data_IF_092368629701
#
_entry.id   IF_092368629701
#
_cell.length_a   1.000
_cell.length_b   1.000
_cell.length_c   1.000
_cell.angle_alpha   90.00
_cell.angle_beta   90.00
_cell.angle_gamma   90.00
#
_symmetry.space_group_name_H-M   'P 1'
#
loop_
_entity.id
_entity.type
_entity.pdbx_description
1 polymer ?
#
# COMPACT_ATOMS: atom_id res chain seq x y z
N UNK A 1 5.86 24.07 -11.43
CA UNK A 1 6.55 22.73 -11.21
C UNK A 1 5.66 22.61 -10.18
N UNK A 2 4.97 21.42 -10.28
CA UNK A 2 3.67 20.59 -10.18
C UNK A 2 4.03 20.19 -8.49
N UNK A 3 3.59 21.11 -6.95
CA UNK A 3 3.64 20.16 -5.91
C UNK A 3 3.43 19.03 -6.11
N UNK A 4 2.54 18.92 -6.43
CA UNK A 4 2.13 17.11 -6.61
C UNK A 4 3.31 16.06 -6.72
N UNK A 5 4.21 16.47 -7.18
CA UNK A 5 5.42 15.41 -7.69
C UNK A 5 6.18 16.05 -6.40
N UNK A 6 6.42 16.87 -5.31
CA UNK A 6 7.62 17.04 -5.00
C UNK A 6 6.85 15.67 -3.45
N UNK A 7 5.74 15.33 -3.39
CA UNK A 7 5.11 14.87 -1.84
C UNK A 7 5.51 13.38 -2.61
N UNK A 8 5.31 12.87 -3.54
CA UNK A 8 5.52 11.69 -3.60
C UNK A 8 6.38 11.28 -4.11
N UNK A 9 8.12 11.95 -4.35
CA UNK A 9 9.24 11.28 -3.99
C UNK A 9 9.66 11.55 -2.67
N UNK A 10 8.93 12.03 -1.90
CA UNK A 10 9.62 12.23 -0.25
C UNK A 10 8.91 10.09 0.13
N UNK A 11 8.58 9.49 -0.67
CA UNK A 11 8.09 8.16 -0.53
C UNK A 11 7.97 6.83 -0.87
N UNK A 12 8.97 7.42 -2.50
CA UNK A 12 8.84 6.31 -3.63
C UNK A 12 9.87 5.34 -3.53
N UNK A 13 10.96 5.42 -2.50
CA UNK A 13 11.82 4.17 -2.41
C UNK A 13 11.25 3.03 -1.45
N UNK A 14 10.58 3.45 -0.68
CA UNK A 14 9.64 2.60 0.52
C UNK A 14 8.85 1.85 0.38
N UNK A 15 7.95 3.11 -0.86
CA UNK A 15 6.70 2.44 -1.29
C UNK A 15 6.72 1.07 -2.36
N UNK A 16 7.92 1.00 -3.16
CA UNK A 16 8.10 -0.01 -3.59
C UNK A 16 8.23 -1.14 -2.24
N UNK A 17 8.75 -1.14 -0.77
CA UNK A 17 9.14 -2.37 0.04
C UNK A 17 7.48 -2.46 -0.05
N UNK A 18 6.13 -1.79 0.24
CA UNK A 18 5.19 -1.85 0.58
C UNK A 18 4.63 -2.30 -0.50
N UNK A 19 4.34 -2.38 -1.52
CA UNK A 19 4.29 -3.03 -3.19
C UNK A 19 4.44 -4.65 -3.09
N UNK A 20 5.64 -4.52 -2.51
CA UNK A 20 6.22 -5.88 -2.36
C UNK A 20 5.26 -6.59 -0.96
N UNK A 21 5.73 -6.69 -0.24
CA UNK A 21 4.62 -6.88 1.13
C UNK A 21 3.09 -7.43 0.66
N UNK A 22 2.54 -6.08 0.04
CA UNK A 22 1.11 -6.65 -0.69
C UNK A 22 1.11 -7.83 -1.28
N UNK A 23 2.19 -7.55 -2.48
CA UNK A 23 2.28 -8.96 -3.25
C UNK A 23 2.45 -10.29 -2.71
N UNK A 24 3.29 -9.98 -1.34
CA UNK A 24 3.50 -11.53 -0.80
C UNK A 24 2.55 -11.82 0.19
N UNK A 25 1.44 -10.98 0.24
CA UNK A 25 0.26 -11.18 1.11
C UNK A 25 -0.64 -12.01 0.26
N UNK A 26 -1.27 -11.36 -1.02
CA UNK A 26 -1.80 -11.80 -1.83
C UNK A 26 -1.29 -13.12 -2.49
N UNK A 27 -0.12 -13.26 -2.50
CA UNK A 27 0.19 -14.75 -2.85
C UNK A 27 0.03 -15.69 -1.75
N UNK A 28 0.19 -15.59 -0.26
CA UNK A 28 0.17 -16.12 0.39
C UNK A 28 -0.93 -16.76 0.57
N UNK A 29 -2.05 -16.01 0.28
CA UNK A 29 -4.04 -16.24 0.66
C UNK A 29 -4.79 -17.30 -0.40
N UNK A 30 -3.68 -16.98 -1.70
CA UNK A 30 -4.30 -17.96 -3.22
C UNK A 30 -4.49 -19.32 -2.60
N UNK A 31 -4.53 -20.13 -1.29
CA UNK A 31 -5.04 -21.59 -1.22
C UNK A 31 -6.00 -21.47 -0.76
N UNK A 32 -6.49 -20.46 -0.14
CA UNK A 32 -8.27 -20.49 0.42
C UNK A 32 -9.35 -20.25 0.07
N UNK A 33 -9.74 -19.32 -0.96
CA UNK A 33 -10.68 -19.02 -1.82
C UNK A 33 -10.29 -18.29 -2.96
N UNK A 34 -10.92 -18.86 -4.09
CA UNK A 34 -10.99 -18.96 -5.60
C UNK A 34 -11.56 -17.68 -6.14
N UNK A 35 -11.98 -16.36 -5.37
CA UNK A 35 -12.82 -15.40 -5.33
C UNK A 35 -11.94 -14.01 -5.38
N UNK A 36 -10.82 -14.12 -3.90
CA UNK A 36 -10.62 -12.95 -3.50
C UNK A 36 -9.09 -12.60 -4.33
N UNK A 37 -8.58 -13.42 -5.26
CA UNK A 37 -7.21 -13.44 -5.92
C UNK A 37 -7.38 -12.36 -7.31
N UNK A 38 -8.77 -12.35 -7.51
CA UNK A 38 -9.09 -10.85 -8.56
C UNK A 38 -9.29 -10.34 -8.30
N UNK A 39 -9.66 -9.99 -7.10
CA UNK A 39 -9.57 -8.47 -6.45
C UNK A 39 -8.35 -7.87 -5.88
N UNK A 40 -7.66 -8.74 -5.36
CA UNK A 40 -6.34 -8.14 -4.57
C UNK A 40 -5.60 -7.82 -5.82
N UNK A 41 -5.57 -8.69 -6.62
CA UNK A 41 -4.51 -8.48 -7.93
C UNK A 41 -4.90 -7.36 -8.79
N UNK A 42 -6.47 -7.21 -9.37
CA UNK A 42 -7.49 -6.14 -9.54
C UNK A 42 -7.01 -4.77 -9.06
N UNK A 43 -7.08 -4.84 -7.89
CA UNK A 43 -6.99 -3.30 -7.29
C UNK A 43 -5.30 -3.27 -6.98
N UNK A 44 -4.23 -4.21 -7.09
CA UNK A 44 -2.96 -3.83 -6.96
C UNK A 44 -2.17 -3.28 -8.59
N UNK A 45 -3.12 -3.92 -9.60
CA UNK A 45 -3.11 -3.96 -11.02
C UNK A 45 -3.40 -2.49 -11.20
N UNK A 46 -4.19 -1.81 -10.47
CA UNK A 46 -4.19 -0.21 -11.31
C UNK A 46 -3.67 0.42 -10.14
N UNK A 47 -2.86 1.01 -10.72
CA UNK A 47 -1.83 1.99 -9.96
C UNK A 47 -1.91 3.37 -9.81
N UNK A 48 -3.07 3.29 -8.58
CA UNK A 48 -3.57 4.28 -7.74
C UNK A 48 -2.40 5.04 -7.19
N UNK A 49 -2.27 6.54 -7.16
CA UNK A 49 -1.48 7.62 -6.30
C UNK A 49 -0.93 7.03 -5.19
N UNK A 50 -1.09 5.58 -4.78
CA UNK A 50 -0.91 5.34 -3.31
C UNK A 50 -0.53 6.17 -2.34
N UNK A 51 -2.32 7.12 -1.98
CA UNK A 51 -1.78 8.36 -1.50
C UNK A 51 -1.48 7.69 0.46
N UNK A 52 -2.24 6.57 0.68
CA UNK A 52 -2.30 6.07 1.98
C UNK A 52 -0.88 5.22 2.54
N UNK A 53 -0.22 4.45 1.55
CA UNK A 53 0.68 4.30 2.33
C UNK A 53 1.95 5.56 2.13
N UNK A 54 1.84 6.68 1.36
CA UNK A 54 2.86 7.30 0.92
C UNK A 54 2.33 8.58 2.37
N UNK A 55 1.16 8.71 2.73
CA UNK A 55 1.30 9.42 3.79
C UNK A 55 1.88 9.47 4.94
N UNK A 56 1.57 7.56 5.23
CA UNK A 56 1.56 7.00 6.38
C UNK A 56 3.27 7.08 6.56
N UNK A 57 3.86 7.10 5.50
CA UNK A 57 5.71 7.02 5.12
C UNK A 57 6.25 8.05 5.77
N UNK A 58 5.64 8.88 4.88
CA UNK A 58 6.01 10.58 5.31
C UNK A 58 5.60 11.26 6.75
N UNK A 59 4.59 10.34 7.61
CA UNK A 59 4.52 10.75 8.69
C UNK A 59 5.40 10.43 9.52
N UNK A 60 6.07 8.99 9.23
CA UNK A 60 7.30 8.62 10.34
C UNK A 60 8.53 9.87 9.98
N UNK A 61 8.19 10.13 9.02
CA UNK A 61 9.76 11.18 8.55
C UNK A 61 9.29 12.57 9.01
N UNK A 62 8.43 12.66 9.06
CA UNK A 62 8.44 13.77 9.82
C UNK A 62 8.82 14.31 10.93
N UNK A 63 8.41 13.01 12.03
CA UNK A 63 8.57 12.61 13.28
C UNK A 63 10.48 12.56 13.42
N UNK A 64 11.09 12.29 12.58
CA UNK A 64 12.65 12.26 12.19
C UNK A 64 12.96 10.33 12.92
N UNK A 65 11.78 9.98 12.71
CA UNK A 65 12.12 8.62 12.85
C UNK A 65 12.34 7.79 10.98
N UNK A 66 13.13 6.60 11.17
CA UNK A 66 13.57 5.70 10.48
C UNK A 66 12.79 5.02 9.57
N UNK A 67 11.97 5.21 8.39
CA UNK A 67 11.40 4.31 7.06
C UNK A 67 11.70 2.72 7.83
N UNK A 68 11.54 1.95 8.80
CA UNK A 68 11.78 0.26 9.40
C UNK A 68 10.66 -0.21 8.67
N UNK A 69 10.94 -1.49 9.27
CA UNK A 69 10.14 -2.34 8.87
C UNK A 69 8.91 -2.19 9.39
N UNK A 70 8.75 -1.39 10.56
CA UNK A 70 7.31 -1.26 11.05
C UNK A 70 6.34 -0.64 10.55
N UNK A 71 7.69 0.87 10.14
CA UNK A 71 6.81 2.09 8.91
C UNK A 71 6.25 1.19 8.39
N UNK A 72 6.78 -0.13 7.42
CA UNK A 72 6.51 -0.70 5.95
C UNK A 72 5.28 -1.66 6.58
N UNK A 73 5.38 -1.85 7.02
CA UNK A 73 4.40 -2.93 7.98
C UNK A 73 2.82 -1.74 7.72
N UNK A 74 3.09 -0.49 8.66
CA UNK A 74 1.58 -0.09 8.97
C UNK A 74 1.35 0.21 7.90
N UNK A 75 2.27 1.11 6.39
CA UNK A 75 1.81 1.59 5.66
C UNK A 75 1.05 0.60 5.14
N UNK A 76 1.70 -0.95 4.94
CA UNK A 76 0.95 -2.14 4.34
C UNK A 76 -0.71 -2.17 4.98
N UNK A 77 -0.59 -2.34 6.15
CA UNK A 77 -2.22 -2.24 6.57
C UNK A 77 -3.13 -1.69 6.40
N UNK A 78 -2.92 -0.66 6.49
CA UNK A 78 -3.64 0.76 5.73
C UNK A 78 -4.25 0.58 4.40
N UNK A 79 -3.32 0.06 3.29
CA UNK A 79 -3.49 -0.14 2.51
C UNK A 79 -4.56 -1.50 2.20
N UNK A 80 -4.13 -2.58 3.09
CA UNK A 80 -5.08 -3.31 3.01
C UNK A 80 -6.47 -3.07 3.36
N UNK A 81 -6.87 -2.27 4.60
CA UNK A 81 -7.82 -2.14 5.29
C UNK A 81 -8.47 -1.39 4.08
N UNK A 82 -7.94 -0.36 3.18
CA UNK A 82 -8.60 0.23 2.16
C UNK A 82 -9.23 -0.94 1.27
N UNK A 83 -8.06 -1.83 0.67
CA UNK A 83 -8.68 -2.84 -0.30
C UNK A 83 -9.83 -3.33 0.48
N UNK A 84 -10.00 -3.46 1.50
CA UNK A 84 -10.77 -4.69 2.34
C UNK A 84 -11.81 -3.91 2.30
N UNK A 85 -12.58 -2.64 2.29
CA UNK A 85 -13.22 -1.73 1.95
C UNK A 85 -14.01 -2.02 0.82
N UNK A 86 -12.69 -1.65 -0.52
CA UNK A 86 -12.96 -1.24 -1.76
C UNK A 86 -14.24 -2.70 -2.29
N UNK A 87 -13.12 -4.00 -1.67
CA UNK A 87 -13.99 -5.56 -1.91
C UNK A 87 -15.28 -5.88 -1.71
N UNK A 88 -15.69 -5.14 0.08
CA UNK A 88 -16.82 -5.10 0.46
C UNK A 88 -18.05 -4.22 -0.21
N UNK A 89 -17.12 -2.87 -0.20
CA UNK A 89 -18.63 -1.99 -1.11
C UNK A 89 -19.30 -1.93 -2.48
N UNK A 90 -18.05 -2.66 -2.98
CA UNK A 90 -18.67 -2.67 -4.55
C UNK A 90 -18.83 -4.43 -4.64
N UNK A 91 -20.80 -3.83 -4.91
CA UNK A 91 -21.39 -5.53 -4.75
C UNK A 91 -21.29 -6.46 -5.90
#
# INVERSE_FOLDING_TARGET
MNKNKEISNLANNELLLVMLELNKISEQHNTESNLNENIINHVLSIPGKQLRPSMTIISSKIWNEDVDYKVIKMATAVELLHIATLVHDEP
#
